data_IF_480248925601
#
_entry.id   IF_480248925601
#
_cell.length_a   1.000
_cell.length_b   1.000
_cell.length_c   1.000
_cell.angle_alpha   90.00
_cell.angle_beta   90.00
_cell.angle_gamma   90.00
#
_symmetry.space_group_name_H-M   'P 1'
#
loop_
_entity.id
_entity.type
_entity.pdbx_description
1 polymer ?
#
# COMPACT_ATOMS: atom_id res chain seq x y z
N UNK A 1 -21.45 10.24 -3.32
CA UNK A 1 -21.70 11.41 -2.97
C UNK A 1 -20.67 12.66 -3.53
N UNK A 2 -21.27 13.36 -4.40
CA UNK A 2 -20.30 14.29 -4.80
C UNK A 2 -19.48 15.53 -3.68
N UNK A 3 -20.32 15.76 -3.03
CA UNK A 3 -19.68 16.23 -1.62
C UNK A 3 -20.34 16.18 -0.58
N UNK A 4 -20.12 15.70 0.69
CA UNK A 4 -20.07 15.04 1.67
C UNK A 4 -20.31 16.46 2.37
N UNK A 5 -20.54 17.51 2.55
CA UNK A 5 -21.05 18.38 3.19
C UNK A 5 -22.20 18.55 2.84
N UNK A 6 -22.57 18.91 1.69
CA UNK A 6 -23.79 18.82 0.95
C UNK A 6 -24.55 17.62 1.60
N UNK A 7 -24.17 16.57 1.45
CA UNK A 7 -25.14 16.02 2.01
C UNK A 7 -25.52 15.81 3.38
N UNK A 8 -24.60 16.38 4.40
CA UNK A 8 -24.63 17.15 5.87
C UNK A 8 -25.63 18.44 5.94
N UNK A 9 -25.90 19.19 5.10
CA UNK A 9 -26.68 20.47 4.86
C UNK A 9 -28.24 19.60 4.66
N UNK A 10 -27.84 19.17 4.07
CA UNK A 10 -29.53 18.27 3.63
C UNK A 10 -29.63 17.61 4.81
N UNK A 11 -29.11 16.86 5.41
CA UNK A 11 -29.74 15.95 6.63
C UNK A 11 -29.70 16.94 7.81
N UNK A 12 -29.27 17.56 8.09
CA UNK A 12 -29.46 19.10 9.05
C UNK A 12 -31.13 19.64 9.17
N UNK A 13 -31.08 20.04 7.33
CA UNK A 13 -32.40 20.95 7.15
C UNK A 13 -33.63 20.17 7.30
N UNK A 14 -33.44 18.61 7.25
CA UNK A 14 -34.60 17.83 7.53
C UNK A 14 -35.06 17.71 8.99
N UNK A 15 -34.23 18.03 10.04
CA UNK A 15 -34.20 18.48 11.41
C UNK A 15 -34.80 19.28 11.83
N UNK A 16 -34.89 20.12 10.96
CA UNK A 16 -34.83 22.05 11.58
C UNK A 16 -36.40 21.87 12.23
N UNK A 17 -37.58 21.25 11.48
CA UNK A 17 -38.87 21.25 12.10
C UNK A 17 -39.27 20.91 13.46
N UNK A 18 -38.86 19.46 13.48
CA UNK A 18 -39.13 18.98 14.51
C UNK A 18 -37.63 18.88 15.53
N UNK A 19 -37.21 19.42 15.57
CA UNK A 19 -35.82 19.78 16.47
C UNK A 19 -35.10 18.31 16.64
N UNK A 20 -35.06 17.52 16.04
CA UNK A 20 -34.75 16.07 16.21
C UNK A 20 -33.43 16.03 16.10
N UNK A 21 -32.67 14.92 16.70
CA UNK A 21 -31.27 14.65 16.89
C UNK A 21 -30.98 13.58 15.85
N UNK A 22 -29.51 13.81 15.23
CA UNK A 22 -28.80 12.62 14.66
C UNK A 22 -27.90 12.25 15.45
N UNK A 23 -27.55 10.86 14.85
CA UNK A 23 -26.70 9.85 15.29
C UNK A 23 -25.74 9.74 13.82
N UNK A 24 -24.41 9.82 13.87
CA UNK A 24 -23.76 9.62 12.38
C UNK A 24 -22.77 8.36 13.32
N UNK A 25 -22.68 7.10 12.86
CA UNK A 25 -21.67 6.50 13.00
C UNK A 25 -21.16 6.06 11.55
N UNK A 26 -20.12 5.69 12.01
CA UNK A 26 -18.94 5.16 10.82
C UNK A 26 -17.36 5.20 11.19
N UNK A 27 -16.38 4.82 10.57
CA UNK A 27 -15.12 4.37 10.67
C UNK A 27 -14.45 6.05 9.89
N UNK A 28 -13.69 6.91 10.78
CA UNK A 28 -13.10 8.09 9.83
C UNK A 28 -12.02 7.25 9.74
N UNK A 29 -11.44 7.80 8.63
CA UNK A 29 -10.18 7.27 7.24
C UNK A 29 -9.86 8.67 7.29
N UNK A 30 -8.59 8.67 7.59
CA UNK A 30 -7.96 10.08 7.66
C UNK A 30 -8.80 11.44 8.62
N UNK A 31 -7.64 12.68 8.76
CA UNK A 31 -8.42 13.20 9.38
C UNK A 31 -9.16 14.72 8.78
N UNK A 32 -8.84 14.99 7.33
CA UNK A 32 -9.35 15.64 6.36
C UNK A 32 -11.01 15.92 6.10
N UNK A 33 -11.73 14.29 6.55
CA UNK A 33 -13.02 14.65 5.80
C UNK A 33 -14.29 15.05 6.82
N UNK A 34 -15.39 15.27 6.77
CA UNK A 34 -16.18 16.00 7.18
C UNK A 34 -16.74 15.11 8.45
N UNK A 35 -16.69 14.16 8.41
CA UNK A 35 -17.45 13.47 9.89
C UNK A 35 -16.07 13.68 10.69
N UNK A 36 -15.06 13.19 10.43
CA UNK A 36 -13.66 13.92 11.60
C UNK A 36 -13.93 15.34 12.15
N UNK A 37 -14.19 16.04 11.22
CA UNK A 37 -14.22 17.83 11.53
C UNK A 37 -15.61 17.58 12.02
N UNK A 38 -16.71 17.18 12.36
CA UNK A 38 -17.58 17.31 12.99
C UNK A 38 -17.52 16.59 14.63
N UNK A 39 -16.90 15.39 14.56
CA UNK A 39 -16.16 14.92 15.96
C UNK A 39 -15.21 15.53 16.30
N UNK A 40 -14.39 16.30 15.90
CA UNK A 40 -13.48 17.11 16.36
C UNK A 40 -14.58 18.86 17.22
N UNK A 41 -15.36 19.39 16.61
CA UNK A 41 -16.24 20.06 16.85
C UNK A 41 -17.29 20.13 18.19
N UNK A 42 -17.48 18.55 18.72
CA UNK A 42 -18.03 17.73 19.89
C UNK A 42 -16.55 17.66 20.58
N UNK A 43 -15.33 17.02 20.24
CA UNK A 43 -14.50 17.40 20.88
C UNK A 43 -13.77 18.42 21.76
N UNK A 44 -13.90 19.69 21.12
CA UNK A 44 -13.80 20.97 21.62
C UNK A 44 -14.91 21.60 22.30
N UNK A 45 -16.10 20.78 22.49
CA UNK A 45 -17.25 21.02 23.67
C UNK A 45 -17.71 22.02 23.04
N UNK A 46 -18.54 22.31 21.73
CA UNK A 46 -19.27 22.55 20.88
C UNK A 46 -20.79 22.41 21.53
N UNK A 47 -21.76 23.07 22.36
CA UNK A 47 -22.96 23.08 21.82
C UNK A 47 -23.75 22.24 21.13
N UNK A 48 -24.41 21.25 21.81
CA UNK A 48 -25.48 20.26 21.24
C UNK A 48 -24.24 18.97 20.45
N UNK A 49 -23.12 19.33 20.47
CA UNK A 49 -22.65 18.13 19.61
C UNK A 49 -22.13 17.22 20.79
N UNK A 50 -22.23 15.66 20.27
CA UNK A 50 -21.63 14.55 21.59
C UNK A 50 -21.06 13.97 20.57
N UNK A 51 -19.77 13.38 20.98
CA UNK A 51 -18.53 12.49 20.43
C UNK A 51 -18.55 11.59 21.52
N UNK A 52 -18.61 10.23 21.06
CA UNK A 52 -18.38 9.03 21.54
C UNK A 52 -16.87 7.54 20.57
N UNK A 53 -16.06 7.51 21.20
CA UNK A 53 -15.47 6.28 20.48
C UNK A 53 -15.22 5.74 20.77
N UNK A 54 -15.62 4.21 20.31
CA UNK A 54 -15.31 2.97 20.54
C UNK A 54 -14.51 2.33 19.40
N UNK A 55 -13.58 1.45 20.36
CA UNK A 55 -12.58 0.70 19.73
C UNK A 55 -13.33 -0.72 19.87
N UNK A 56 -12.01 -1.37 19.22
CA UNK A 56 -12.19 -3.24 19.55
C UNK A 56 -12.41 -3.41 20.47
N UNK A 57 -11.29 -2.93 21.41
CA UNK A 57 -11.26 -3.71 22.90
C UNK A 57 -12.48 -3.11 24.13
N UNK A 58 -13.16 -2.08 23.42
CA UNK A 58 -14.36 -1.99 24.30
C UNK A 58 -15.70 -2.78 24.18
N UNK A 59 -15.48 -3.04 22.48
CA UNK A 59 -16.29 -4.36 22.05
C UNK A 59 -16.10 -5.37 22.67
N UNK A 60 -14.83 -6.13 23.19
CA UNK A 60 -14.17 -7.09 23.90
C UNK A 60 -14.88 -7.39 25.00
N UNK A 61 -14.35 -5.87 26.13
CA UNK A 61 -15.35 -6.40 27.33
C UNK A 61 -16.78 -6.38 27.33
N UNK A 62 -17.47 -5.89 26.25
CA UNK A 62 -19.15 -6.06 26.23
C UNK A 62 -18.92 -7.82 25.71
N UNK A 63 -18.26 -8.46 25.38
CA UNK A 63 -18.30 -9.86 24.76
C UNK A 63 -19.22 -9.89 23.45
N UNK A 64 -18.88 -8.88 22.52
CA UNK A 64 -19.33 -8.78 20.96
C UNK A 64 -18.41 -9.24 20.32
N UNK A 65 -16.88 -8.85 20.56
CA UNK A 65 -15.99 -9.46 19.69
C UNK A 65 -15.06 -10.27 20.97
N UNK A 66 -14.31 -10.98 20.23
CA UNK A 66 -13.28 -11.83 21.21
C UNK A 66 -12.00 -11.13 20.46
N UNK A 67 -10.91 -10.87 22.00
CA UNK A 67 -9.80 -10.26 22.11
C UNK A 67 -8.83 -11.21 21.07
N UNK A 68 -8.80 -12.72 20.64
CA UNK A 68 -8.04 -13.01 19.72
C UNK A 68 -8.19 -12.74 18.17
N UNK A 69 -9.32 -12.47 18.21
CA UNK A 69 -10.21 -11.53 16.66
C UNK A 69 -9.21 -10.27 16.79
N UNK A 70 -8.84 -9.55 17.76
CA UNK A 70 -8.24 -8.44 17.65
C UNK A 70 -6.64 -8.24 17.60
N UNK A 71 -6.10 -9.17 17.91
CA UNK A 71 -4.81 -10.07 17.77
C UNK A 71 -4.77 -10.52 16.50
N UNK A 72 -5.61 -11.12 15.70
CA UNK A 72 -5.31 -11.62 14.34
C UNK A 72 -5.35 -10.65 13.70
N UNK A 73 -6.41 -9.72 13.37
CA UNK A 73 -6.62 -8.19 12.85
C UNK A 73 -4.75 -7.49 13.02
N UNK A 74 -4.40 -7.31 14.29
CA UNK A 74 -3.71 -6.73 14.51
C UNK A 74 -1.89 -7.27 14.12
N UNK A 75 -2.14 -8.15 13.36
CA UNK A 75 -1.40 -9.39 12.59
C UNK A 75 -1.43 -8.92 11.01
N UNK A 76 -2.48 -9.09 10.24
CA UNK A 76 -2.91 -9.50 9.41
C UNK A 76 -3.03 -8.06 8.34
N UNK A 77 -3.14 -6.94 9.39
CA UNK A 77 -3.64 -5.82 8.76
C UNK A 77 -1.87 -4.90 8.98
N UNK A 78 -2.12 -3.76 8.33
CA UNK A 78 -0.92 -2.85 8.26
C UNK A 78 -1.78 -1.86 9.21
N UNK A 79 -0.36 -1.60 10.27
CA UNK A 79 -0.98 -0.80 11.42
C UNK A 79 -1.47 0.35 11.53
N UNK A 80 -1.66 1.08 10.36
CA UNK A 80 -2.42 2.38 10.18
C UNK A 80 -3.85 1.83 9.80
N UNK A 81 -4.67 1.06 9.18
CA UNK A 81 -5.55 0.14 8.86
C UNK A 81 -6.28 -0.41 10.13
N UNK A 82 -4.81 -1.18 10.94
CA UNK A 82 -5.68 -1.71 12.46
C UNK A 82 -5.88 -0.43 13.01
N UNK A 83 -5.25 0.37 13.20
CA UNK A 83 -5.81 1.83 13.89
C UNK A 83 -7.10 2.50 13.90
N UNK A 84 -7.21 2.36 12.73
CA UNK A 84 -8.58 3.44 12.01
C UNK A 84 -9.59 2.35 12.04
N UNK A 85 -9.71 1.40 11.62
CA UNK A 85 -10.53 0.24 12.02
C UNK A 85 -11.09 -0.51 13.01
N UNK A 86 -9.97 -1.04 14.28
CA UNK A 86 -10.22 -1.59 15.32
C UNK A 86 -10.31 -0.49 16.10
N UNK A 87 -9.26 0.29 16.48
CA UNK A 87 -8.92 1.60 17.58
C UNK A 87 -9.83 2.81 17.44
N UNK A 88 -10.65 3.09 16.13
CA UNK A 88 -11.14 4.50 16.11
C UNK A 88 -10.41 5.78 15.74
N UNK A 89 -8.76 5.28 15.29
CA UNK A 89 -7.37 6.22 15.05
C UNK A 89 -7.81 7.00 13.87
N UNK A 90 -7.75 7.63 13.07
CA UNK A 90 -7.27 8.10 11.79
C UNK A 90 -6.08 8.42 11.33
N UNK A 91 -5.71 7.98 10.40
CA UNK A 91 -4.27 8.43 10.14
C UNK A 91 -4.18 10.01 9.92
N UNK A 92 -2.86 10.69 9.74
CA UNK A 92 -3.01 11.96 9.31
C UNK A 92 -2.70 11.08 7.75
N UNK A 93 -2.83 12.41 7.07
CA UNK A 93 -2.68 12.46 5.44
C UNK A 93 -1.31 12.75 5.13
N UNK A 94 -0.95 12.09 4.34
CA UNK A 94 0.59 12.13 3.79
C UNK A 94 1.73 11.55 5.24
N UNK A 95 1.31 10.80 5.45
CA UNK A 95 1.80 9.89 6.64
C UNK A 95 2.85 8.84 5.72
N UNK A 96 3.84 8.43 6.51
CA UNK A 96 4.21 7.28 5.73
C UNK A 96 3.88 5.81 5.92
N UNK A 97 3.51 5.05 5.24
CA UNK A 97 2.64 3.84 5.35
C UNK A 97 3.96 2.66 6.10
N UNK A 98 4.31 3.09 5.34
CA UNK A 98 5.82 1.65 6.36
C UNK A 98 5.83 2.15 8.04
N UNK A 99 5.95 3.49 8.27
CA UNK A 99 6.77 3.45 9.30
C UNK A 99 8.37 3.54 9.69
N UNK A 100 8.70 4.77 9.62
CA UNK A 100 10.32 5.00 9.58
C UNK A 100 11.52 4.01 10.09
N UNK A 101 10.97 3.99 11.81
CA UNK A 101 11.53 2.61 12.63
C UNK A 101 11.83 1.27 11.83
N UNK A 102 10.19 0.61 11.26
CA UNK A 102 10.05 -0.28 10.38
C UNK A 102 10.81 -0.94 9.64
N UNK A 103 11.18 0.65 8.38
CA UNK A 103 12.19 0.54 7.09
C UNK A 103 13.09 0.56 7.39
N UNK A 104 13.83 1.27 8.85
CA UNK A 104 15.20 1.41 8.96
C UNK A 104 15.76 -0.56 9.70
N UNK A 105 14.77 -1.15 10.07
CA UNK A 105 15.09 -2.60 10.62
C UNK A 105 15.51 -3.56 9.54
N UNK A 106 15.02 -2.64 8.52
CA UNK A 106 15.02 -3.84 7.20
C UNK A 106 16.14 -3.79 6.54
N UNK A 107 16.83 -2.52 6.68
CA UNK A 107 17.97 -2.17 6.06
C UNK A 107 19.30 -3.30 6.40
N UNK A 108 19.68 -3.41 5.06
CA UNK A 108 21.22 -4.61 4.59
C UNK A 108 21.30 -4.39 3.51
N UNK A 109 22.75 -4.73 3.58
CA UNK A 109 23.43 -4.76 2.53
C UNK A 109 23.06 -5.35 1.08
N UNK A 110 23.36 -5.08 -0.08
CA UNK A 110 22.76 -6.45 -1.51
C UNK A 110 23.43 -7.52 -0.77
N UNK A 111 22.68 -8.74 -0.84
CA UNK A 111 22.90 -9.94 -1.24
C UNK A 111 23.66 -10.72 -2.32
N UNK A 112 24.49 -11.58 -1.78
CA UNK A 112 24.92 -12.25 -2.94
C UNK A 112 24.57 -13.19 -3.27
N UNK A 113 23.24 -13.76 -3.01
CA UNK A 113 22.25 -15.09 -2.78
C UNK A 113 21.89 -15.14 -4.13
N UNK A 114 21.30 -16.09 -5.27
CA UNK A 114 21.02 -16.06 -6.56
C UNK A 114 19.60 -15.65 -6.19
N UNK A 115 19.06 -14.88 -7.51
CA UNK A 115 17.62 -14.67 -7.23
C UNK A 115 16.68 -15.40 -7.33
N UNK A 116 15.47 -15.26 -6.53
CA UNK A 116 14.38 -16.12 -6.70
C UNK A 116 13.18 -15.87 -7.36
N UNK A 117 13.11 -14.10 -7.17
CA UNK A 117 11.25 -13.56 -8.23
C UNK A 117 12.16 -12.15 -8.27
N UNK A 118 11.52 -11.69 -9.63
CA UNK A 118 11.56 -10.00 -9.96
C UNK A 118 10.51 -9.75 -9.92
N UNK A 119 10.84 -8.13 -9.23
CA UNK A 119 10.02 -7.13 -9.49
C UNK A 119 10.62 -6.57 -10.56
N UNK A 120 9.53 -5.43 -11.53
CA UNK A 120 10.44 -5.15 -12.63
C UNK A 120 9.04 -3.88 -12.76
N UNK A 121 9.59 -2.36 -12.54
CA UNK A 121 8.86 -1.56 -12.96
C UNK A 121 9.28 -0.71 -14.38
N UNK A 122 8.43 -0.66 -15.48
CA UNK A 122 8.87 0.02 -16.77
C UNK A 122 8.33 1.41 -16.42
N UNK A 123 9.10 1.94 -16.98
CA UNK A 123 10.00 3.41 -17.22
C UNK A 123 8.14 3.90 -18.05
N UNK A 124 7.78 4.92 -18.20
CA UNK A 124 6.99 5.62 -18.80
C UNK A 124 7.81 7.34 -19.61
N UNK A 125 7.65 7.36 -20.53
CA UNK A 125 8.12 8.04 -21.19
C UNK A 125 9.84 8.73 -20.72
N UNK A 126 9.84 9.81 -19.31
CA UNK A 126 11.71 10.17 -19.16
C UNK A 126 11.79 9.95 -17.38
N UNK A 127 10.68 8.82 -16.96
CA UNK A 127 11.09 7.98 -16.04
C UNK A 127 11.98 7.00 -16.09
N UNK A 128 12.44 6.05 -14.74
CA UNK A 128 13.46 4.98 -14.64
C UNK A 128 12.69 3.79 -14.56
N UNK A 129 13.15 2.69 -15.44
CA UNK A 129 13.08 1.32 -15.58
C UNK A 129 13.72 1.09 -13.88
N UNK A 130 13.25 0.21 -13.59
CA UNK A 130 13.56 -0.37 -12.29
C UNK A 130 13.53 -1.57 -12.16
N UNK A 131 14.71 -2.67 -12.08
CA UNK A 131 14.79 -4.27 -11.62
C UNK A 131 15.29 -4.36 -10.54
N UNK A 132 14.32 -5.11 -9.51
CA UNK A 132 14.81 -5.76 -8.02
C UNK A 132 14.73 -7.05 -8.00
N UNK A 133 15.61 -8.05 -7.52
CA UNK A 133 15.71 -9.51 -7.40
C UNK A 133 15.59 -9.96 -6.27
N UNK A 134 15.15 -10.23 -5.73
CA UNK A 134 15.06 -11.28 -4.11
C UNK A 134 15.50 -12.19 -4.35
N UNK A 135 16.41 -12.62 -3.35
CA UNK A 135 17.18 -14.33 -2.90
C UNK A 135 15.89 -15.12 -2.16
N UNK A 136 15.89 -16.27 -1.35
CA UNK A 136 15.31 -16.74 -0.77
C UNK A 136 15.21 -16.74 0.58
N UNK A 137 15.63 -15.90 0.90
CA UNK A 137 15.63 -15.37 2.14
C UNK A 137 14.53 -14.22 2.24
N UNK A 138 14.07 -13.19 1.33
CA UNK A 138 13.55 -11.95 0.91
C UNK A 138 14.44 -11.10 0.82
N UNK A 139 16.00 -11.14 1.25
CA UNK A 139 17.03 -9.68 0.86
C UNK A 139 16.80 -9.64 -0.50
N UNK A 140 17.01 -8.26 -0.90
CA UNK A 140 17.05 -7.87 -2.17
C UNK A 140 18.91 -8.23 -2.60
N UNK A 141 18.87 -9.16 -3.44
CA UNK A 141 19.77 -9.63 -4.18
C UNK A 141 20.60 -8.74 -5.77
N UNK A 142 19.66 -8.20 -6.17
CA UNK A 142 19.88 -7.46 -7.51
C UNK A 142 19.25 -5.92 -7.28
N UNK A 143 19.47 -5.11 -7.67
CA UNK A 143 18.99 -3.75 -8.20
C UNK A 143 19.57 -2.91 -8.54
N UNK A 144 18.61 -2.84 -9.71
CA UNK A 144 19.26 -1.66 -11.04
C UNK A 144 18.23 -0.49 -11.28
N UNK A 145 18.27 0.74 -11.81
CA UNK A 145 17.59 1.52 -12.39
C UNK A 145 18.28 2.29 -13.25
N UNK A 146 17.68 2.28 -14.18
CA UNK A 146 18.49 3.27 -15.95
C UNK A 146 17.45 3.59 -16.60
N UNK A 147 17.64 4.14 -17.70
CA UNK A 147 16.96 4.60 -18.69
C UNK A 147 17.38 4.31 -19.89
N UNK A 148 16.86 4.00 -20.68
CA UNK A 148 17.16 2.86 -22.03
C UNK A 148 15.86 3.15 -22.95
N UNK A 149 15.64 3.08 -24.48
CA UNK A 149 15.11 2.44 -25.20
C UNK A 149 14.73 1.23 -24.96
N UNK A 150 13.18 1.19 -25.46
CA UNK A 150 12.63 -0.34 -25.39
C UNK A 150 13.46 -1.62 -25.83
N UNK A 151 13.88 -1.50 -26.93
CA UNK A 151 14.81 -2.85 -27.54
C UNK A 151 16.02 -3.14 -26.35
N UNK A 152 16.54 -1.95 -25.74
CA UNK A 152 17.81 -2.44 -24.91
C UNK A 152 17.18 -2.79 -23.53
N UNK A 153 16.12 -2.17 -22.84
CA UNK A 153 15.36 -2.46 -21.88
C UNK A 153 15.29 -3.68 -22.30
N UNK A 154 14.43 -4.39 -22.99
CA UNK A 154 13.82 -5.83 -23.39
C UNK A 154 14.84 -6.68 -23.42
N UNK A 155 16.33 -6.40 -23.86
CA UNK A 155 17.14 -7.03 -24.08
C UNK A 155 17.81 -7.36 -22.65
N UNK A 156 17.78 -6.04 -22.02
CA UNK A 156 18.96 -6.50 -20.46
C UNK A 156 17.54 -7.38 -19.87
N UNK A 157 16.32 -6.81 -19.50
CA UNK A 157 15.25 -7.90 -18.88
C UNK A 157 15.48 -9.27 -19.06
N UNK A 158 15.16 -9.68 -20.23
CA UNK A 158 15.44 -10.97 -21.21
C UNK A 158 16.68 -11.79 -20.42
N UNK A 159 17.72 -11.34 -20.62
CA UNK A 159 19.33 -11.43 -20.19
C UNK A 159 19.46 -11.42 -18.68
N UNK A 160 18.30 -10.95 -17.97
CA UNK A 160 18.74 -11.09 -16.64
C UNK A 160 17.63 -11.84 -15.87
N UNK A 161 16.46 -11.56 -16.21
CA UNK A 161 15.74 -12.67 -15.37
C UNK A 161 15.77 -14.35 -15.93
N UNK A 162 15.86 -14.78 -17.16
CA UNK A 162 16.37 -16.25 -17.60
C UNK A 162 14.40 -16.68 -17.50
N UNK A 163 14.56 -17.85 -16.82
CA UNK A 163 13.21 -18.35 -16.00
C UNK A 163 12.83 -18.41 -15.04
N UNK A 164 13.51 -17.34 -14.31
CA UNK A 164 13.39 -16.97 -12.75
C UNK A 164 11.52 -16.51 -12.65
N UNK A 165 10.53 -16.67 -11.87
CA UNK A 165 9.44 -15.55 -11.68
C UNK A 165 9.52 -14.14 -12.04
N UNK A 166 8.53 -13.62 -12.57
CA UNK A 166 8.90 -12.31 -12.78
C UNK A 166 7.90 -11.45 -12.46
N UNK A 167 7.31 -10.63 -12.12
CA UNK A 167 6.20 -9.26 -11.95
C UNK A 167 6.91 -8.42 -12.78
N UNK A 168 6.03 -7.98 -13.90
CA UNK A 168 6.19 -6.57 -14.40
C UNK A 168 5.14 -5.78 -14.86
N UNK A 169 4.95 -4.40 -14.42
CA UNK A 169 4.19 -3.47 -14.66
C UNK A 169 3.71 -3.47 -15.93
N UNK A 170 2.14 -3.96 -16.16
CA UNK A 170 2.08 -3.91 -17.85
C UNK A 170 1.00 -2.73 -18.35
N UNK A 171 0.78 -1.77 -17.32
CA UNK A 171 0.12 -0.46 -16.80
C UNK A 171 0.10 0.11 -18.40
N UNK A 172 -0.72 0.21 -19.10
CA UNK A 172 -0.87 1.18 -20.60
C UNK A 172 0.66 1.11 -21.86
N UNK A 173 1.62 1.46 -21.52
CA UNK A 173 2.54 0.87 -22.57
C UNK A 173 3.35 -0.04 -22.29
N UNK A 174 3.22 -1.02 -21.30
CA UNK A 174 3.62 -2.09 -20.63
C UNK A 174 3.22 -3.28 -21.32
N UNK A 175 1.83 -3.22 -21.82
CA UNK A 175 1.15 -4.74 -21.79
C UNK A 175 1.95 -5.03 -23.59
N UNK A 176 2.32 -4.08 -24.56
CA UNK A 176 3.14 -5.00 -25.42
C UNK A 176 4.37 -5.66 -25.43
N UNK A 177 5.41 -4.72 -24.32
CA UNK A 177 6.51 -4.96 -23.64
C UNK A 177 6.08 -6.69 -23.14
N UNK A 178 5.68 -6.53 -21.93
CA UNK A 178 5.08 -7.54 -21.24
C UNK A 178 4.39 -8.24 -22.28
N UNK A 179 3.69 -8.48 -23.09
CA UNK A 179 3.43 -9.26 -23.86
C UNK A 179 5.19 -10.00 -25.03
N UNK A 180 5.58 -9.16 -25.30
CA UNK A 180 6.93 -9.33 -26.28
C UNK A 180 7.89 -10.53 -25.34
N UNK A 181 8.24 -10.00 -23.66
CA UNK A 181 8.47 -10.97 -22.60
C UNK A 181 7.98 -11.99 -22.68
N UNK A 182 6.90 -12.22 -22.41
CA UNK A 182 6.37 -13.61 -22.18
C UNK A 182 6.43 -14.51 -23.53
N UNK A 183 6.79 -13.86 -24.59
CA UNK A 183 7.31 -14.91 -25.59
C UNK A 183 8.60 -15.82 -25.71
N UNK A 184 9.80 -14.96 -25.05
CA UNK A 184 11.12 -14.90 -24.68
C UNK A 184 11.10 -15.59 -23.29
N UNK A 185 10.42 -15.20 -22.16
CA UNK A 185 10.24 -15.61 -20.98
C UNK A 185 9.09 -16.25 -20.39
N UNK A 186 9.01 -17.85 -19.91
CA UNK A 186 7.62 -18.13 -19.86
C UNK A 186 7.31 -17.80 -18.75
N UNK A 187 8.11 -17.13 -17.13
CA UNK A 187 8.16 -17.16 -16.29
C UNK A 187 7.33 -15.71 -15.75
N UNK A 188 7.23 -14.91 -17.21
CA UNK A 188 6.88 -13.47 -16.84
C UNK A 188 5.22 -13.20 -16.48
N UNK A 189 4.94 -12.67 -15.92
CA UNK A 189 3.40 -12.12 -15.61
C UNK A 189 3.14 -10.25 -15.82
N UNK A 190 2.76 -10.18 -16.39
CA UNK A 190 1.79 -8.75 -16.29
C UNK A 190 1.29 -8.42 -15.17
N UNK A 191 1.87 -7.29 -14.47
CA UNK A 191 0.76 -6.58 -13.52
C UNK A 191 0.22 -5.54 -13.80
N UNK A 192 -0.98 -5.31 -13.30
CA UNK A 192 -2.24 -4.42 -13.91
C UNK A 192 -2.19 -3.45 -12.68
N UNK A 193 -1.64 -2.05 -13.32
CA UNK A 193 -1.81 -1.44 -11.68
C UNK A 193 -3.71 -0.64 -12.15
N UNK A 194 -4.46 -0.96 -11.04
CA UNK A 194 -5.42 -0.48 -10.74
C UNK A 194 -5.31 0.40 -9.52
N UNK A 195 -5.80 1.59 -9.27
CA UNK A 195 -6.20 1.55 -7.81
C UNK A 195 -6.30 0.75 -6.52
N UNK A 196 -7.38 -0.33 -6.92
CA UNK A 196 -7.40 -1.46 -5.49
C UNK A 196 -6.33 -2.14 -6.04
N UNK A 197 -5.59 -2.97 -7.25
CA UNK A 197 -4.64 -4.11 -6.98
C UNK A 197 -3.32 -3.16 -6.88
N UNK A 198 -2.90 -1.60 -7.18
CA UNK A 198 -1.73 -0.92 -6.18
C UNK A 198 -2.14 -0.76 -4.80
N UNK A 199 -3.11 -0.51 -4.42
CA UNK A 199 -3.50 -0.44 -3.01
C UNK A 199 -3.07 -2.10 -2.24
N UNK A 200 -3.61 -3.18 -3.04
CA UNK A 200 -3.28 -4.57 -2.32
C UNK A 200 -1.86 -4.62 -2.47
N UNK A 201 -1.18 -4.04 -3.67
CA UNK A 201 0.67 -4.65 -3.74
C UNK A 201 1.31 -3.89 -2.15
N UNK A 202 0.65 -2.44 -2.81
CA UNK A 202 1.62 -1.61 -1.32
C UNK A 202 1.27 -1.99 -0.05
N UNK A 203 0.13 -2.58 0.20
CA UNK A 203 -0.44 -2.98 1.68
C UNK A 203 0.47 -4.24 1.73
N UNK A 204 0.63 -5.28 1.28
CA UNK A 204 1.51 -6.30 1.44
C UNK A 204 2.81 -5.91 1.72
N UNK A 205 3.18 -5.28 0.86
CA UNK A 205 5.11 -4.61 1.44
C UNK A 205 4.56 -4.07 2.50
N UNK A 206 3.73 -2.76 3.10
CA UNK A 206 3.75 -2.85 4.20
C UNK A 206 3.37 -3.80 5.31
N UNK A 207 3.08 -4.88 5.08
CA UNK A 207 3.25 -6.15 6.17
C UNK A 207 4.47 -6.40 5.92
N UNK A 208 5.02 -6.50 4.99
CA UNK A 208 6.46 -7.21 5.27
C UNK A 208 7.57 -6.19 5.28
N UNK A 209 7.28 -5.29 5.13
CA UNK A 209 8.38 -4.38 6.24
C UNK A 209 8.20 -4.44 7.57
N UNK A 210 6.82 -3.57 7.86
CA UNK A 210 6.55 -4.11 9.55
C UNK A 210 6.94 -5.31 10.19
N UNK A 211 6.36 -6.45 9.60
CA UNK A 211 7.18 -7.96 10.11
C UNK A 211 8.15 -8.19 10.12
N UNK A 212 9.32 -7.07 9.71
CA UNK A 212 10.69 -7.17 9.39
C UNK A 212 10.57 -8.47 8.43
N UNK A 213 10.22 -9.11 7.14
CA UNK A 213 10.13 -9.84 6.19
C UNK A 213 10.69 -9.97 5.34
N UNK A 214 11.30 -8.81 4.66
CA UNK A 214 11.78 -8.08 3.50
C UNK A 214 13.19 -7.00 4.03
N UNK A 215 14.32 -7.38 3.18
CA UNK A 215 15.56 -6.68 3.56
C UNK A 215 16.20 -6.25 2.29
N UNK A 216 16.31 -4.76 2.57
CA UNK A 216 16.96 -3.96 0.80
C UNK A 216 18.17 -2.83 1.67
N UNK A 217 18.88 -2.55 0.54
CA UNK A 217 19.92 -1.30 1.47
C UNK A 217 19.03 -0.16 1.26
N UNK A 218 19.79 0.74 2.11
CA UNK A 218 19.56 1.88 2.72
C UNK A 218 19.18 2.62 1.13
N UNK A 219 20.49 3.30 0.74
CA UNK A 219 20.08 3.45 -1.02
C UNK A 219 20.09 2.53 -2.01
N UNK A 220 18.94 3.02 -3.10
CA UNK A 220 18.10 3.76 -3.58
C UNK A 220 16.39 3.25 -2.73
N UNK A 221 16.48 2.29 -2.41
CA UNK A 221 15.23 1.57 -2.27
C UNK A 221 14.51 2.42 -0.77
N UNK A 222 15.44 2.23 0.37
CA UNK A 222 15.03 2.90 1.71
C UNK A 222 14.77 4.80 2.12
N UNK A 223 15.65 4.90 1.26
CA UNK A 223 15.41 7.04 0.37
C UNK A 223 14.03 6.97 -0.13
N UNK A 224 13.74 6.15 -0.81
CA UNK A 224 12.58 6.43 -1.70
C UNK A 224 11.22 5.80 -0.83
N UNK A 225 11.69 4.82 -0.21
CA UNK A 225 10.41 3.93 0.83
C UNK A 225 10.32 5.37 2.04
N UNK A 226 11.02 6.04 2.90
CA UNK A 226 11.32 6.65 3.83
C UNK A 226 10.02 8.20 3.08
N UNK A 227 10.31 8.15 1.87
CA UNK A 227 10.03 9.37 1.37
C UNK A 227 8.41 9.40 0.89
N UNK A 228 8.26 8.21 0.58
CA UNK A 228 6.62 7.76 0.51
C UNK A 228 5.37 7.76 0.96
N UNK A 229 4.33 8.33 0.64
CA UNK A 229 3.19 8.64 1.10
C UNK A 229 1.89 7.99 0.37
N UNK A 230 1.01 8.10 1.10
CA UNK A 230 -0.48 7.99 1.39
C UNK A 230 -1.50 8.76 1.38
N UNK A 231 -2.46 9.09 0.43
CA UNK A 231 -3.39 9.87 1.04
C UNK A 231 -4.69 9.90 0.39
N UNK A 232 -5.47 9.67 1.86
CA UNK A 232 -7.18 9.40 1.34
C UNK A 232 -7.75 10.29 0.08
N UNK A 233 -8.10 9.46 -0.98
CA UNK A 233 -9.29 10.17 -1.68
C UNK A 233 -10.72 9.90 -1.55
N UNK A 234 -11.68 10.42 -2.35
CA UNK A 234 -12.68 10.22 -2.78
C UNK A 234 -12.95 8.40 -3.05
N UNK A 235 -12.28 7.69 -3.54
CA UNK A 235 -12.23 6.43 -3.95
C UNK A 235 -11.33 6.25 -3.44
N UNK A 236 -10.62 6.04 -2.51
CA UNK A 236 -9.52 5.18 -1.98
C UNK A 236 -8.96 5.81 -1.22
N UNK A 237 -7.69 4.84 -1.23
CA UNK A 237 -6.11 5.43 -0.97
C UNK A 237 -5.29 5.65 -1.87
N UNK A 238 -4.42 6.76 -2.32
CA UNK A 238 -3.24 6.99 -3.04
C UNK A 238 -2.52 6.41 -2.56
N UNK A 239 -1.38 6.00 -3.32
CA UNK A 239 0.09 5.98 -2.70
C UNK A 239 1.42 6.41 -3.85
N UNK A 240 1.84 6.97 -3.21
CA UNK A 240 2.62 8.04 -4.23
C UNK A 240 4.19 8.44 -3.87
N UNK A 241 5.51 8.75 -4.22
CA UNK A 241 6.51 9.92 -3.56
C UNK A 241 5.62 11.28 -4.14
N UNK A 242 6.37 12.02 -3.12
CA UNK A 242 5.83 13.17 -3.32
C UNK A 242 6.49 14.21 -4.78
N UNK A 243 5.71 15.17 -5.29
CA UNK A 243 6.72 15.53 -6.21
C UNK A 243 7.64 16.27 -6.19
N UNK A 244 8.64 15.84 -7.36
CA UNK A 244 9.96 15.93 -7.71
C UNK A 244 10.66 14.80 -6.93
N UNK A 245 10.26 13.51 -6.29
CA UNK A 245 10.52 12.38 -5.79
C UNK A 245 10.15 11.14 -6.22
N UNK A 246 10.79 9.71 -6.78
CA UNK A 246 10.35 8.94 -7.23
C UNK A 246 10.16 7.77 -6.41
N UNK A 247 8.97 6.68 -6.26
CA UNK A 247 8.44 5.72 -5.87
C UNK A 247 9.00 4.15 -6.77
N UNK A 248 9.63 4.68 -8.17
CA UNK A 248 10.08 3.15 -9.08
C UNK A 248 10.62 2.16 -8.02
N UNK A 249 11.53 2.67 -6.91
CA UNK A 249 12.51 1.18 -6.52
C UNK A 249 11.30 0.47 -5.46
N UNK A 250 10.61 1.22 -4.96
CA UNK A 250 9.20 0.67 -3.93
C UNK A 250 8.28 0.11 -4.75
N UNK A 251 7.87 0.60 -6.18
CA UNK A 251 6.88 -0.35 -6.84
C UNK A 251 7.87 -1.52 -7.55
N UNK A 252 9.10 -1.59 -7.42
CA UNK A 252 9.53 -2.79 -8.31
C UNK A 252 9.58 -3.56 -6.68
N UNK A 253 10.12 -3.20 -5.95
CA UNK A 253 10.01 -4.06 -4.78
C UNK A 253 8.71 -4.71 -4.48
N UNK A 254 7.99 -4.00 -4.48
CA UNK A 254 6.07 -4.52 -4.00
C UNK A 254 6.09 -5.86 -5.48
N UNK A 255 6.21 -5.10 -6.34
CA UNK A 255 6.06 -6.75 -7.55
C UNK A 255 7.21 -7.68 -7.35
N UNK A 256 8.21 -7.99 -6.59
CA UNK A 256 9.54 -8.71 -6.26
C UNK A 256 8.97 -9.82 -5.40
N UNK A 257 8.19 -8.90 -3.93
CA UNK A 257 7.72 -9.39 -3.16
C UNK A 257 5.98 -10.15 -3.18
N UNK A 258 5.48 -9.83 -4.06
CA UNK A 258 4.14 -10.29 -4.34
C UNK A 258 4.20 -11.18 -5.56
N UNK A 259 5.89 -11.24 -6.18
CA UNK A 259 5.54 -12.28 -7.16
C UNK A 259 6.61 -13.63 -6.14
N UNK A 260 7.06 -13.69 -5.38
CA UNK A 260 7.88 -14.74 -4.54
C UNK A 260 6.71 -15.51 -3.79
N UNK A 261 5.96 -14.45 -3.06
CA UNK A 261 4.59 -15.13 -2.89
C UNK A 261 3.52 -15.85 -3.04
N UNK A 262 3.57 -15.84 -4.53
CA UNK A 262 2.52 -16.09 -5.92
C UNK A 262 3.46 -17.22 -5.82
N UNK A 263 4.47 -17.66 -5.77
CA UNK A 263 5.62 -18.49 -6.49
C UNK A 263 6.08 -19.55 -5.57
N UNK A 264 5.34 -19.42 -4.27
CA UNK A 264 6.01 -20.33 -2.95
C UNK A 264 5.58 -21.80 -3.26
N UNK A 265 6.06 -22.95 -2.93
CA UNK A 265 5.67 -24.45 -3.17
C UNK A 265 4.36 -24.58 -2.30
N UNK A 266 3.50 -24.86 -2.41
CA UNK A 266 2.84 -25.35 -1.83
C UNK A 266 1.44 -24.66 -1.29
N UNK A 267 1.66 -23.24 -1.78
CA UNK A 267 0.47 -22.10 -1.71
C UNK A 267 -0.78 -22.23 -2.46
N UNK A 268 -1.36 -22.89 -1.88
CA UNK A 268 -3.18 -22.76 -2.83
C UNK A 268 -4.10 -21.62 -2.35
N UNK A 269 -4.09 -20.47 -3.52
CA UNK A 269 -4.68 -19.57 -3.66
C UNK A 269 -6.00 -19.98 -3.76
N UNK A 270 -7.14 -19.92 -2.92
CA UNK A 270 -8.39 -19.88 -3.36
C UNK A 270 -9.23 -18.35 -4.16
N UNK A 271 -9.61 -18.58 -5.69
CA UNK A 271 -10.00 -18.07 -6.12
C UNK A 271 -11.20 -17.13 -6.00
#
# INVERSE_FOLDING_TARGET
IKDAWECWYALRSTLTATQGKCKLIGNVKGKKNWFYKLGERARQGEPEYKYFKITAYDAAREGIISEKEIEQAKRDLPDYVFRELYLAEPADDKSNPFGLDAIRKCYRPISSMPVVAWGIDLAKYSDYTVIIGLDANNCVCFCERFQADWSVTQARIVKLIGNTPSFVDSTGVGDPIVEQLQRLCQRVKGFKFTSQSKQQLIEGLVMSVQQTDVFFPEEPIGSEMENFEFEYTRTGVRYTAPVGLHDDCVMALALAVDCKAHNRPGTFYFA
#
